data_IF_321359788770
#
_entry.id   IF_321359788770
#
_cell.length_a   1.000
_cell.length_b   1.000
_cell.length_c   1.000
_cell.angle_alpha   90.00
_cell.angle_beta   90.00
_cell.angle_gamma   90.00
#
_symmetry.space_group_name_H-M   'P 1'
#
loop_
_entity.id
_entity.type
_entity.pdbx_description
1 polymer ?
#
# COMPACT_ATOMS: atom_id res chain seq x y z
N UNK A 1 -11.64 17.64 -10.98
CA UNK A 1 -11.00 16.18 -10.90
C UNK A 1 -10.85 15.79 -9.64
N UNK A 2 -10.00 16.09 -8.53
CA UNK A 2 -9.99 15.86 -7.34
C UNK A 2 -11.98 15.02 -7.11
N UNK A 3 -13.42 15.80 -6.88
CA UNK A 3 -14.38 15.02 -6.73
C UNK A 3 -14.90 13.52 -7.72
N UNK A 4 -14.35 13.24 -8.58
CA UNK A 4 -14.59 12.20 -9.19
C UNK A 4 -14.27 10.86 -8.66
N UNK A 5 -13.38 11.23 -7.51
CA UNK A 5 -12.58 9.44 -6.53
C UNK A 5 -13.50 9.78 -5.57
N UNK A 6 -14.05 8.70 -4.48
CA UNK A 6 -14.96 8.59 -3.45
C UNK A 6 -13.14 8.03 -2.16
N UNK A 7 -12.86 9.06 -2.08
CA UNK A 7 -11.45 8.56 -0.95
C UNK A 7 -11.62 7.47 0.15
N UNK A 8 -10.94 6.38 -0.20
CA UNK A 8 -10.88 5.58 1.39
C UNK A 8 -9.72 5.91 1.96
N UNK A 9 -10.51 6.36 3.39
CA UNK A 9 -10.13 6.44 4.83
C UNK A 9 -8.85 5.52 5.29
N UNK A 10 -7.81 6.00 6.00
CA UNK A 10 -7.36 5.27 7.08
C UNK A 10 -8.21 4.92 8.19
N UNK A 11 -8.90 4.28 8.50
CA UNK A 11 -10.15 3.85 9.11
C UNK A 11 -9.46 2.66 10.81
N UNK A 12 -10.12 2.06 11.02
CA UNK A 12 -10.02 1.46 12.56
C UNK A 12 -9.67 -0.20 11.48
N UNK A 13 -10.35 -0.78 10.60
CA UNK A 13 -9.75 -1.82 9.68
C UNK A 13 -8.39 -1.91 9.43
N UNK A 14 -7.91 -0.67 8.62
CA UNK A 14 -6.55 -0.23 7.96
C UNK A 14 -5.62 -0.08 8.87
N UNK A 15 -6.01 0.14 10.07
CA UNK A 15 -4.76 0.59 11.33
C UNK A 15 -4.85 -0.91 11.73
N UNK A 16 -5.64 -1.74 12.34
CA UNK A 16 -5.68 -3.05 12.36
C UNK A 16 -4.16 -3.67 11.07
N UNK A 17 -5.05 -3.73 10.09
CA UNK A 17 -3.98 -4.33 8.87
C UNK A 17 -2.77 -3.77 9.10
N UNK A 18 -2.38 -2.47 9.45
CA UNK A 18 -1.18 -1.98 9.23
C UNK A 18 -0.26 -2.51 10.53
N UNK A 19 -0.82 -2.79 11.78
CA UNK A 19 -0.09 -3.48 12.71
C UNK A 19 0.46 -4.88 12.37
N UNK A 20 -0.68 -5.43 11.92
CA UNK A 20 -0.22 -7.00 10.82
C UNK A 20 1.07 -7.10 9.70
N UNK A 21 0.64 -5.99 9.26
CA UNK A 21 1.87 -5.75 8.09
C UNK A 21 3.28 -5.32 8.84
N UNK A 22 3.34 -4.29 9.43
CA UNK A 22 3.94 -3.55 10.58
C UNK A 22 4.91 -4.88 11.12
N UNK A 23 4.29 -5.77 11.62
CA UNK A 23 5.42 -6.68 13.00
C UNK A 23 5.54 -7.88 11.61
N UNK A 24 4.99 -8.19 10.50
CA UNK A 24 5.57 -8.88 9.07
C UNK A 24 6.48 -8.40 8.80
N UNK A 25 7.02 -7.05 8.79
CA UNK A 25 7.98 -6.75 8.23
C UNK A 25 8.91 -6.82 8.90
N UNK A 26 8.69 -6.47 10.68
CA UNK A 26 10.08 -6.34 11.73
C UNK A 26 10.43 -7.82 11.61
N UNK A 27 9.27 -8.73 11.85
CA UNK A 27 9.85 -10.03 11.58
C UNK A 27 10.97 -10.47 10.43
N UNK A 28 10.88 -9.92 9.29
CA UNK A 28 11.54 -10.39 8.08
C UNK A 28 12.71 -9.74 8.39
N UNK A 29 13.18 -9.01 9.42
CA UNK A 29 14.59 -7.43 9.48
C UNK A 29 14.32 -6.89 8.70
N UNK A 30 13.32 -6.35 8.34
CA UNK A 30 13.30 -4.90 7.86
C UNK A 30 12.61 -4.13 8.69
N UNK A 31 13.09 -2.48 8.07
CA UNK A 31 12.92 -1.35 8.76
C UNK A 31 11.52 -0.97 8.48
N UNK A 32 10.27 -0.42 9.45
CA UNK A 32 9.54 -0.01 8.43
C UNK A 32 9.85 1.49 8.37
N UNK A 33 10.40 2.72 9.08
CA UNK A 33 10.61 4.09 9.32
C UNK A 33 10.51 4.44 7.58
N UNK A 34 11.49 3.79 6.80
CA UNK A 34 11.20 4.43 5.88
C UNK A 34 10.14 3.78 5.15
N UNK A 35 9.22 3.50 4.92
CA UNK A 35 7.71 2.71 4.28
C UNK A 35 6.46 3.19 5.11
N UNK A 36 6.38 4.25 5.90
CA UNK A 36 5.09 4.46 6.95
C UNK A 36 4.14 4.80 6.29
N UNK A 37 4.46 5.59 5.08
CA UNK A 37 3.11 6.11 3.96
C UNK A 37 3.08 5.06 3.35
N UNK A 38 3.84 3.87 2.92
CA UNK A 38 3.42 2.41 1.51
C UNK A 38 2.71 1.44 2.86
N UNK A 39 3.08 1.45 3.45
CA UNK A 39 2.68 0.34 4.27
C UNK A 39 0.95 1.08 4.62
N UNK A 40 0.64 2.37 5.20
CA UNK A 40 -0.82 2.64 5.26
C UNK A 40 -1.44 2.55 3.97
N UNK A 41 -0.47 3.00 2.95
CA UNK A 41 -1.57 2.55 1.74
C UNK A 41 -1.84 1.41 1.04
N UNK A 42 -0.96 0.26 1.64
CA UNK A 42 -0.68 -1.39 1.14
C UNK A 42 -1.89 -1.74 2.68
N UNK A 43 -2.31 -1.25 3.61
CA UNK A 43 -3.08 -1.37 4.74
C UNK A 43 -4.50 -0.95 4.71
N UNK A 44 -4.48 0.20 3.89
CA UNK A 44 -6.56 0.77 3.23
C UNK A 44 -6.28 -0.45 1.71
N UNK A 45 -5.67 -0.75 1.28
CA UNK A 45 -6.14 -1.06 0.24
C UNK A 45 -6.36 -2.83 0.58
N UNK A 46 -5.91 -3.81 1.24
CA UNK A 46 -5.86 -4.55 1.82
C UNK A 46 -7.18 -4.96 2.64
N UNK A 47 -7.47 -3.76 3.62
CA UNK A 47 -8.77 -3.99 3.98
C UNK A 47 -9.85 -3.43 3.68
N UNK A 48 -9.82 -2.52 2.46
CA UNK A 48 -11.07 -2.99 1.11
C UNK A 48 -10.73 -3.67 0.78
N UNK A 49 -9.86 -4.96 0.36
CA UNK A 49 -9.77 -6.26 -0.50
C UNK A 49 -9.79 -5.52 -2.01
N UNK A 50 -9.28 -4.26 -2.67
CA UNK A 50 -8.89 -3.85 -3.37
C UNK A 50 -7.12 -4.32 -4.07
N UNK A 51 -6.93 -4.07 -5.27
CA UNK A 51 -5.63 -4.35 -5.75
C UNK A 51 -4.91 -2.72 -5.39
N UNK A 52 -3.67 -2.73 -5.41
CA UNK A 52 -3.15 -1.49 -5.06
C UNK A 52 -2.07 -1.23 -6.38
N UNK A 53 -2.05 -0.13 -7.15
CA UNK A 53 -1.72 0.14 -8.64
C UNK A 53 -0.20 1.01 -8.06
N UNK A 54 0.56 0.71 -8.34
CA UNK A 54 1.65 1.30 -8.11
C UNK A 54 3.17 1.70 -9.09
N UNK A 55 3.65 2.42 -9.62
CA UNK A 55 4.90 2.57 -10.30
C UNK A 55 6.08 2.22 -9.77
N UNK A 56 5.86 2.15 -8.32
CA UNK A 56 7.18 1.20 -7.30
C UNK A 56 7.01 0.08 -7.10
N UNK A 57 6.61 -1.00 -7.25
CA UNK A 57 6.27 -2.31 -6.42
C UNK A 57 7.28 -2.77 -5.79
N UNK A 58 8.01 -2.25 -6.20
CA UNK A 58 9.21 -2.59 -4.88
C UNK A 58 9.01 -1.82 -3.30
N UNK A 59 8.72 -0.97 -3.44
CA UNK A 59 8.23 -0.30 -2.19
C UNK A 59 7.75 -1.51 -1.64
N UNK A 60 6.84 -2.17 -1.82
CA UNK A 60 5.65 -3.46 -1.43
C UNK A 60 6.06 -4.66 -1.23
N UNK A 61 7.62 -5.70 -1.73
CA UNK A 61 7.78 -6.23 -1.82
C UNK A 61 8.08 -7.33 -0.26
N UNK A 62 7.32 -8.30 -0.56
CA UNK A 62 7.15 -8.62 0.93
C UNK A 62 5.78 -8.77 1.51
N UNK A 63 5.09 -7.94 0.87
CA UNK A 63 3.54 -7.60 1.51
C UNK A 63 2.24 -8.41 0.34
N UNK A 64 2.99 -9.62 -0.68
CA UNK A 64 1.93 -10.44 -1.56
C UNK A 64 1.25 -11.07 -0.83
N UNK A 65 1.28 -11.52 0.35
CA UNK A 65 0.23 -12.07 1.37
C UNK A 65 -1.09 -11.89 1.69
N UNK A 66 -0.89 -10.26 1.71
CA UNK A 66 -1.80 -9.35 2.20
C UNK A 66 -2.70 -8.63 1.36
N UNK A 67 -1.77 -8.08 0.71
CA UNK A 67 -2.13 -6.67 -1.29
C UNK A 67 -1.75 -7.46 -2.31
N UNK A 68 -2.97 -7.63 -2.84
CA UNK A 68 -2.31 -7.76 -4.39
C UNK A 68 -1.81 -6.42 -5.30
N UNK A 69 -0.46 -6.43 -5.45
CA UNK A 69 0.27 -5.04 -5.89
C UNK A 69 0.41 -5.49 -7.60
N UNK A 70 -0.16 -4.33 -8.19
CA UNK A 70 -0.16 -4.22 -9.65
C UNK A 70 0.56 -2.83 -9.91
N UNK A 71 1.56 -3.38 -11.01
CA UNK A 71 2.85 -2.54 -11.48
C UNK A 71 1.75 -1.77 -12.76
N UNK A 72 1.79 -0.31 -12.55
CA UNK A 72 1.50 0.57 -13.76
C UNK A 72 2.84 1.33 -13.93
N UNK A 73 3.09 2.07 -14.85
CA UNK A 73 3.89 2.74 -15.75
C UNK A 73 3.63 3.98 -15.52
N UNK A 74 4.70 4.83 -15.66
CA UNK A 74 4.29 6.32 -15.54
C UNK A 74 4.32 6.72 -16.89
N UNK A 75 3.10 7.24 -16.99
CA UNK A 75 2.57 8.08 -18.43
C UNK A 75 4.24 8.58 -19.01
N UNK A 76 4.39 8.54 -20.62
CA UNK A 76 5.26 9.46 -21.16
C UNK A 76 4.83 10.47 -20.84
N UNK A 77 5.35 11.28 -20.71
CA UNK A 77 5.33 12.99 -19.89
C UNK A 77 4.65 13.52 -21.61
N UNK A 78 3.28 13.73 -21.50
CA UNK A 78 3.08 14.81 -22.55
C UNK A 78 4.39 15.60 -23.04
N UNK A 79 4.56 16.15 -24.85
CA UNK A 79 4.98 17.02 -24.93
C UNK A 79 5.27 18.08 -24.77
#
# INVERSE_FOLDING_TARGET
>A
MEATFSPLPFDVEAARQYGMIAAEVIAVGRKPRGRVADLMIASVAAANKVPLFTTNPADYRGLDSVVTVVPVSVPASAP
#
